data_IF_621335917661
#
_entry.id   IF_621335917661
#
_cell.length_a   1.000
_cell.length_b   1.000
_cell.length_c   1.000
_cell.angle_alpha   90.00
_cell.angle_beta   90.00
_cell.angle_gamma   90.00
#
_symmetry.space_group_name_H-M   'P 1'
#
loop_
_entity.id
_entity.type
_entity.pdbx_description
1 polymer ?
#
# COMPACT_ATOMS: atom_id res chain seq x y z
N UNK A 1 29.61 -14.78 -21.68
CA UNK A 1 28.45 -14.20 -21.97
C UNK A 1 27.12 -15.27 -21.76
N UNK A 2 26.98 -16.24 -22.76
CA UNK A 2 25.52 -16.74 -22.81
C UNK A 2 25.12 -17.12 -21.61
N UNK A 3 25.92 -17.70 -20.67
CA UNK A 3 25.53 -18.01 -19.35
C UNK A 3 24.87 -16.51 -18.59
N UNK A 4 25.29 -15.42 -18.59
CA UNK A 4 24.84 -14.34 -18.09
C UNK A 4 23.34 -13.56 -18.75
N UNK A 5 23.42 -14.07 -20.33
CA UNK A 5 22.45 -13.45 -20.29
C UNK A 5 21.09 -14.95 -20.37
N UNK A 6 21.51 -15.71 -20.04
CA UNK A 6 20.20 -16.39 -20.13
C UNK A 6 20.15 -16.56 -18.38
N UNK A 7 20.82 -16.12 -17.33
CA UNK A 7 20.37 -15.61 -16.26
C UNK A 7 19.54 -14.58 -15.79
N UNK A 8 19.97 -13.77 -17.07
CA UNK A 8 19.27 -11.84 -16.98
C UNK A 8 17.93 -12.29 -17.40
N UNK A 9 17.29 -12.88 -18.65
CA UNK A 9 16.36 -13.57 -19.36
C UNK A 9 15.57 -13.89 -18.83
N UNK A 10 15.84 -15.11 -17.48
CA UNK A 10 15.13 -15.65 -16.35
C UNK A 10 15.23 -14.99 -15.40
N UNK A 11 16.16 -13.76 -14.81
CA UNK A 11 15.35 -13.28 -14.14
C UNK A 11 14.64 -11.72 -14.39
N UNK A 12 14.52 -11.61 -15.61
CA UNK A 12 13.03 -11.13 -15.93
C UNK A 12 12.07 -11.44 -16.42
N UNK A 13 11.98 -12.43 -16.96
CA UNK A 13 10.76 -13.40 -17.03
C UNK A 13 9.82 -13.98 -15.52
N UNK A 14 11.16 -13.89 -14.39
CA UNK A 14 10.77 -13.36 -13.16
C UNK A 14 9.69 -12.90 -12.94
N UNK A 15 10.44 -11.74 -12.78
CA UNK A 15 9.41 -10.06 -12.67
C UNK A 15 8.73 -9.95 -13.72
N UNK A 16 8.68 -10.18 -14.93
CA UNK A 16 7.33 -10.45 -15.60
C UNK A 16 6.05 -11.01 -14.87
N UNK A 17 6.29 -12.38 -14.16
CA UNK A 17 4.91 -13.35 -14.07
C UNK A 17 4.67 -12.40 -12.73
N UNK A 18 5.67 -12.35 -11.82
CA UNK A 18 5.38 -11.31 -10.69
C UNK A 18 4.04 -10.11 -11.25
N UNK A 19 4.50 -9.41 -11.61
CA UNK A 19 4.21 -8.28 -12.16
C UNK A 19 2.55 -8.58 -12.49
N UNK A 20 2.69 -9.43 -13.49
CA UNK A 20 1.27 -9.90 -13.81
C UNK A 20 0.37 -10.93 -12.52
N UNK A 21 1.00 -11.55 -11.91
CA UNK A 21 0.29 -12.17 -11.13
C UNK A 21 -0.36 -11.20 -9.95
N UNK A 22 0.27 -10.06 -9.72
CA UNK A 22 0.42 -8.85 -9.04
C UNK A 22 -1.16 -8.18 -9.47
N UNK A 23 -1.18 -7.90 -10.92
CA UNK A 23 -2.04 -7.14 -11.05
C UNK A 23 -3.55 -8.00 -11.48
N UNK A 24 -3.44 -9.39 -11.31
CA UNK A 24 -4.72 -9.85 -11.48
C UNK A 24 -5.25 -10.16 -9.70
N UNK A 25 -3.86 -10.48 -9.19
CA UNK A 25 -4.62 -10.46 -7.87
C UNK A 25 -4.93 -8.96 -7.06
N UNK A 26 -4.63 -7.72 -7.78
CA UNK A 26 -4.92 -6.31 -7.20
C UNK A 26 -6.51 -6.22 -8.14
N UNK A 27 -6.34 -6.63 -9.24
CA UNK A 27 -8.09 -6.64 -9.62
C UNK A 27 -8.94 -7.33 -9.22
N UNK A 28 -8.71 -8.80 -8.88
CA UNK A 28 -9.49 -9.60 -8.34
C UNK A 28 -9.79 -8.71 -7.13
N UNK A 29 -9.59 -8.20 -5.66
CA UNK A 29 -8.92 -7.85 -4.64
C UNK A 29 -9.92 -6.33 -5.15
N UNK A 30 -9.38 -5.60 -5.73
CA UNK A 30 -10.82 -4.32 -6.11
C UNK A 30 -11.89 -4.93 -6.22
N UNK A 31 -12.12 -5.74 -7.37
CA UNK A 31 -13.53 -6.56 -7.56
C UNK A 31 -14.28 -7.22 -6.63
N UNK A 32 -13.39 -8.10 -5.35
CA UNK A 32 -13.90 -8.17 -4.30
C UNK A 32 -14.21 -7.38 -2.85
N UNK A 33 -13.34 -6.06 -3.09
CA UNK A 33 -13.86 -4.88 -2.46
C UNK A 33 -14.93 -4.43 -2.66
N UNK A 34 -15.17 -4.11 -4.15
CA UNK A 34 -16.08 -3.61 -4.57
C UNK A 34 -17.48 -4.29 -4.83
N UNK A 35 -17.52 -5.83 -4.38
CA UNK A 35 -18.86 -6.51 -3.44
C UNK A 35 -19.74 -6.65 -4.59
N UNK A 36 -19.47 -6.66 -5.92
CA UNK A 36 -19.85 -6.64 -7.21
C UNK A 36 -21.04 -8.62 -6.89
N UNK A 37 -19.94 -9.37 -6.24
CA UNK A 37 -21.18 -10.78 -6.23
C UNK A 37 -22.10 -10.94 -4.89
N UNK A 38 -22.49 -9.57 -4.24
CA UNK A 38 -23.03 -9.49 -2.83
C UNK A 38 -24.66 -8.93 -3.44
N UNK A 39 -25.69 -9.98 -3.24
CA UNK A 39 -27.03 -9.93 -3.53
C UNK A 39 -27.69 -8.16 -2.42
N UNK A 40 -26.85 -7.99 -1.69
CA UNK A 40 -27.01 -7.05 -0.81
C UNK A 40 -25.84 -6.10 -1.56
N UNK A 41 -25.65 -5.84 -2.59
CA UNK A 41 -24.90 -4.52 -3.04
C UNK A 41 -25.90 -2.96 -2.28
N UNK A 42 -25.31 -2.94 -1.58
CA UNK A 42 -26.06 -1.77 -1.02
C UNK A 42 -25.07 -0.54 -1.59
N UNK A 43 -24.94 0.07 -2.13
CA UNK A 43 -24.73 1.76 -2.33
C UNK A 43 -24.05 2.15 -1.23
N UNK A 44 -22.88 1.83 -1.11
CA UNK A 44 -22.32 3.09 0.28
C UNK A 44 -22.90 4.23 0.51
N UNK A 45 -23.34 4.61 -0.48
CA UNK A 45 -24.25 5.92 -0.32
C UNK A 45 -25.48 5.63 -0.88
N UNK A 46 -26.76 6.08 -0.33
CA UNK A 46 -27.78 6.62 -0.84
C UNK A 46 -28.04 7.94 -0.96
N UNK A 47 -28.13 8.43 -1.62
CA UNK A 47 -28.49 9.78 -1.54
C UNK A 47 -30.06 9.81 -2.12
N UNK A 48 -30.50 9.92 -0.48
CA UNK A 48 -32.01 10.25 -1.38
C UNK A 48 -32.21 12.01 -1.05
N UNK A 49 -32.55 12.65 -2.10
CA UNK A 49 -33.10 13.60 -2.09
C UNK A 49 -34.57 14.08 -2.08
N UNK A 50 -34.59 14.19 -1.00
CA UNK A 50 -35.78 14.66 0.08
C UNK A 50 -35.40 16.09 0.80
N UNK A 51 -36.10 17.27 -0.09
CA UNK A 51 -35.86 18.72 0.32
C UNK A 51 -35.74 19.16 1.57
N UNK A 52 -34.31 19.52 2.13
CA UNK A 52 -34.31 20.15 3.46
C UNK A 52 -33.46 20.02 4.59
N UNK A 53 -32.70 18.35 4.51
CA UNK A 53 -31.63 17.92 5.11
C UNK A 53 -30.85 16.86 4.55
N UNK A 54 -29.90 17.12 4.61
CA UNK A 54 -28.67 16.58 3.80
C UNK A 54 -28.32 15.73 4.96
N UNK A 55 -28.71 14.24 5.12
CA UNK A 55 -28.55 13.63 5.72
C UNK A 55 -27.86 12.47 5.37
N UNK A 56 -26.32 12.36 5.14
CA UNK A 56 -25.65 11.29 4.68
C UNK A 56 -25.40 10.31 5.65
N UNK A 57 -26.18 9.08 5.71
CA UNK A 57 -25.88 7.97 6.71
C UNK A 57 -24.80 7.19 5.83
N UNK A 58 -23.70 7.43 6.31
CA UNK A 58 -22.66 6.16 6.18
C UNK A 58 -22.53 5.25 7.27
N UNK A 59 -22.96 4.06 6.76
CA UNK A 59 -22.97 2.95 7.60
C UNK A 59 -23.48 2.70 9.21
N UNK A 60 -25.18 3.49 9.09
CA UNK A 60 -25.94 3.16 10.30
C UNK A 60 -25.76 3.88 11.58
N UNK A 61 -24.51 3.99 11.78
CA UNK A 61 -24.24 4.58 12.87
C UNK A 61 -24.23 6.20 12.59
N UNK A 62 -24.50 7.81 13.46
CA UNK A 62 -24.31 8.56 13.53
C UNK A 62 -22.54 8.77 14.02
N UNK A 63 -21.28 9.76 13.40
CA UNK A 63 -20.14 9.54 13.84
C UNK A 63 -19.76 11.13 13.70
N UNK A 64 -19.88 11.44 14.82
CA UNK A 64 -19.69 12.73 14.82
C UNK A 64 -18.34 13.44 14.43
N UNK A 65 -17.91 14.05 13.77
CA UNK A 65 -16.35 14.30 12.96
C UNK A 65 -14.92 14.52 13.64
N UNK A 66 -14.79 14.15 15.34
CA UNK A 66 -14.25 14.54 15.91
C UNK A 66 -13.15 12.93 16.28
N UNK A 67 -14.49 11.60 16.00
CA UNK A 67 -13.95 10.29 15.92
C UNK A 67 -12.96 9.70 14.38
N UNK A 68 -13.17 10.53 13.52
CA UNK A 68 -12.39 10.26 12.14
C UNK A 68 -11.04 10.25 12.39
N UNK A 69 -10.86 11.65 13.26
CA UNK A 69 -9.32 12.43 12.87
C UNK A 69 -8.01 11.37 14.00
N UNK A 70 -8.85 10.99 15.10
CA UNK A 70 -8.27 10.10 15.97
C UNK A 70 -8.23 8.66 15.72
N UNK A 71 -9.36 8.10 14.38
CA UNK A 71 -8.56 6.68 13.61
C UNK A 71 -7.59 6.88 12.91
N UNK A 72 -7.71 8.06 12.22
CA UNK A 72 -6.69 8.28 11.04
C UNK A 72 -5.48 8.49 11.76
N UNK A 73 -4.80 8.93 12.88
CA UNK A 73 -4.02 9.00 13.92
C UNK A 73 -3.14 7.35 13.82
N UNK A 74 -3.88 6.78 14.70
CA UNK A 74 -3.88 5.97 15.17
C UNK A 74 -3.80 4.66 13.89
N UNK A 75 -4.02 4.90 12.56
CA UNK A 75 -3.88 3.83 11.35
C UNK A 75 -2.78 4.62 10.77
N UNK A 76 -2.31 5.76 10.90
CA UNK A 76 -0.94 6.00 10.41
C UNK A 76 0.25 6.00 11.43
N UNK A 77 -0.40 5.93 12.59
CA UNK A 77 0.93 5.04 14.03
C UNK A 77 0.87 3.76 13.48
N UNK A 78 0.28 3.19 13.32
CA UNK A 78 0.00 1.62 12.72
C UNK A 78 1.08 1.06 11.91
N UNK A 79 0.99 2.08 11.05
CA UNK A 79 1.37 1.37 9.46
C UNK A 79 2.79 1.99 8.80
N UNK A 80 3.14 3.05 9.46
CA UNK A 80 4.38 3.63 9.15
C UNK A 80 5.85 3.62 10.06
N UNK A 81 5.20 3.64 11.42
CA UNK A 81 6.08 3.97 12.34
C UNK A 81 7.21 2.83 13.04
N UNK A 82 7.18 2.02 12.84
CA UNK A 82 8.20 0.70 13.52
C UNK A 82 8.58 -0.45 12.56
N UNK A 83 7.85 -0.76 11.02
CA UNK A 83 8.72 -2.25 10.82
C UNK A 83 9.07 -1.43 9.73
N UNK A 84 8.41 -0.24 8.75
CA UNK A 84 9.49 0.22 7.63
C UNK A 84 10.31 1.34 8.24
N UNK A 85 10.43 1.56 9.79
CA UNK A 85 11.30 2.81 9.52
C UNK A 85 12.77 1.92 10.55
N UNK A 86 12.33 0.89 11.35
CA UNK A 86 13.66 0.24 11.54
C UNK A 86 14.16 -0.93 10.43
N UNK A 87 13.31 -0.96 9.22
CA UNK A 87 14.44 -1.49 8.13
C UNK A 87 14.89 -0.47 7.37
N UNK A 88 14.41 0.43 7.22
CA UNK A 88 14.78 1.98 6.68
C UNK A 88 15.70 2.51 7.25
N UNK A 89 16.11 2.59 9.21
CA UNK A 89 17.42 2.86 9.32
C UNK A 89 18.48 1.92 8.83
N UNK A 90 18.19 0.27 9.32
CA UNK A 90 19.26 -0.15 8.83
C UNK A 90 19.69 -0.70 7.66
N UNK A 91 19.15 -0.25 6.97
CA UNK A 91 19.44 -0.09 5.37
C UNK A 91 20.31 1.42 5.19
N UNK A 92 19.61 2.67 6.12
CA UNK A 92 20.59 3.76 5.84
C UNK A 92 22.05 3.29 6.17
N UNK A 93 22.02 2.85 8.08
CA UNK A 93 23.49 2.74 8.23
C UNK A 93 24.39 1.55 7.45
N UNK A 94 23.99 0.84 7.02
CA UNK A 94 24.30 -0.25 6.10
C UNK A 94 25.19 0.94 4.70
N UNK A 95 23.68 1.86 4.08
CA UNK A 95 24.41 2.29 3.31
C UNK A 95 25.64 3.59 3.52
N UNK A 96 25.62 4.20 5.06
CA UNK A 96 26.63 5.13 5.03
C UNK A 96 27.96 4.44 5.61
N UNK A 97 28.08 3.16 6.24
CA UNK A 97 29.03 2.74 6.56
C UNK A 97 30.03 2.27 5.44
N UNK A 98 28.95 1.83 4.17
CA UNK A 98 29.91 1.50 3.00
C UNK A 98 30.47 2.80 2.47
N UNK A 99 29.62 3.61 2.41
CA UNK A 99 29.91 5.03 1.42
C UNK A 99 31.48 5.69 2.16
N UNK A 100 31.56 5.67 3.44
CA UNK A 100 32.00 6.24 4.57
C UNK A 100 33.65 5.16 3.89
N UNK A 101 33.73 3.91 4.19
CA UNK A 101 34.98 2.89 3.32
C UNK A 101 35.30 3.01 2.32
N UNK A 102 33.92 3.52 1.04
CA UNK A 102 34.83 4.34 0.10
C UNK A 102 35.26 4.71 0.07
N UNK A 103 35.12 6.20 0.58
CA UNK A 103 35.37 6.82 0.55
C UNK A 103 36.73 7.03 1.21
N UNK A 104 37.12 6.54 2.22
CA UNK A 104 38.30 5.77 2.50
C UNK A 104 39.57 5.46 2.33
N UNK A 105 39.19 4.36 1.16
CA UNK A 105 39.88 3.96 0.78
C UNK A 105 40.59 5.04 -0.43
N UNK A 106 39.76 5.59 -1.12
CA UNK A 106 40.12 6.74 -2.22
C UNK A 106 41.49 7.42 -2.04
N UNK A 107 40.67 7.70 -0.38
CA UNK A 107 41.60 8.90 -0.29
C UNK A 107 42.82 8.62 0.81
N UNK A 108 43.12 7.46 1.45
CA UNK A 108 44.29 6.44 1.64
C UNK A 108 45.08 5.85 0.11
#
# INVERSE_FOLDING_TARGET
>A
MKKFMLKSFVAAALMFISVLTGMELANNGIHKMKGYNDPNFQNAVSIHENDKDFQATFLGKNISSHDLEAKKKKLEEMNAFNFFSSMGKKMSEGMTNASEKLIQKITE
#
